data_IF_928987082753
#
_entry.id   IF_928987082753
#
_cell.length_a   1.000
_cell.length_b   1.000
_cell.length_c   1.000
_cell.angle_alpha   90.00
_cell.angle_beta   90.00
_cell.angle_gamma   90.00
#
_symmetry.space_group_name_H-M   'P 1'
#
loop_
_entity.id
_entity.type
_entity.pdbx_description
1 polymer ?
#
# COMPACT_ATOMS: atom_id res chain seq x y z
N UNK A 1 19.40 1.66 -39.93
CA UNK A 1 18.86 2.41 -38.68
C UNK A 1 18.12 1.90 -38.33
N UNK A 2 17.76 1.32 -37.47
CA UNK A 2 16.35 0.35 -36.98
C UNK A 2 16.05 1.37 -36.27
N UNK A 3 14.82 1.29 -36.28
CA UNK A 3 13.06 2.07 -35.21
C UNK A 3 12.72 1.33 -34.64
N UNK A 4 12.77 1.47 -33.51
CA UNK A 4 12.33 0.63 -32.28
C UNK A 4 10.73 0.62 -32.21
N UNK A 5 9.90 0.29 -32.32
CA UNK A 5 8.62 -0.09 -32.50
C UNK A 5 7.49 -0.20 -31.32
N UNK A 6 8.95 0.09 -30.30
CA UNK A 6 7.93 -0.34 -28.83
C UNK A 6 7.32 -1.56 -28.56
N UNK A 7 7.36 -2.36 -29.48
CA UNK A 7 7.09 -3.84 -29.06
C UNK A 7 8.15 -4.65 -28.92
N UNK A 8 8.21 -5.29 -27.64
CA UNK A 8 9.33 -5.88 -27.24
C UNK A 8 8.68 -7.59 -26.77
N UNK A 9 8.97 -8.67 -27.52
CA UNK A 9 8.94 -9.88 -27.42
C UNK A 9 9.99 -10.50 -26.70
N UNK A 10 9.75 -11.11 -25.24
CA UNK A 10 10.72 -12.27 -25.03
C UNK A 10 10.19 -13.76 -25.06
N UNK A 11 11.07 -14.53 -25.73
CA UNK A 11 10.99 -15.87 -25.27
C UNK A 11 11.18 -16.44 -23.84
N UNK A 12 9.56 -16.37 -23.43
CA UNK A 12 9.23 -16.86 -22.10
C UNK A 12 8.34 -16.97 -21.84
N UNK A 13 7.20 -17.89 -21.12
CA UNK A 13 6.24 -18.00 -21.25
C UNK A 13 5.34 -17.34 -19.99
N UNK A 14 4.12 -16.69 -20.40
CA UNK A 14 3.38 -15.47 -19.73
C UNK A 14 2.82 -16.39 -18.47
N UNK A 15 2.38 -15.66 -17.60
CA UNK A 15 1.98 -16.23 -16.33
C UNK A 15 0.98 -16.93 -16.59
N UNK A 16 0.07 -16.48 -17.06
CA UNK A 16 -1.40 -16.78 -17.88
C UNK A 16 -1.38 -17.90 -18.53
N UNK A 17 -0.49 -17.88 -19.75
CA UNK A 17 -0.47 -19.27 -20.30
C UNK A 17 0.29 -20.79 -19.47
N UNK A 18 1.26 -20.16 -18.46
CA UNK A 18 1.27 -21.23 -17.39
C UNK A 18 0.25 -21.20 -16.54
N UNK A 19 -0.73 -20.84 -16.37
CA UNK A 19 -1.75 -20.80 -15.69
C UNK A 19 -3.14 -21.81 -16.06
N UNK A 20 -2.98 -21.39 -17.36
CA UNK A 20 -3.78 -21.94 -18.49
C UNK A 20 -3.80 -23.45 -19.03
N UNK A 21 -4.84 -24.23 -19.67
CA UNK A 21 -4.83 -25.32 -20.14
C UNK A 21 -3.59 -25.28 -21.52
N UNK A 22 -3.62 -23.82 -22.28
CA UNK A 22 -2.80 -24.23 -23.17
C UNK A 22 -1.52 -24.95 -23.44
N UNK A 23 -0.93 -24.69 -22.04
CA UNK A 23 0.33 -24.95 -21.65
C UNK A 23 0.98 -26.63 -21.02
N UNK A 24 -0.47 -26.90 -20.56
CA UNK A 24 -0.56 -28.19 -20.11
C UNK A 24 0.00 -29.56 -21.09
N UNK A 25 1.12 -30.12 -20.13
CA UNK A 25 1.70 -31.15 -21.66
C UNK A 25 2.70 -30.78 -22.65
N UNK A 26 3.03 -29.11 -22.41
CA UNK A 26 3.58 -28.68 -23.79
C UNK A 26 4.92 -27.97 -22.88
N UNK A 27 5.98 -27.71 -23.88
CA UNK A 27 7.14 -27.27 -23.34
C UNK A 27 6.75 -25.59 -22.62
N UNK A 28 7.12 -25.12 -21.95
CA UNK A 28 7.36 -23.84 -21.55
C UNK A 28 8.69 -23.66 -20.94
N UNK A 29 8.81 -21.95 -21.15
CA UNK A 29 10.29 -21.51 -20.55
C UNK A 29 9.82 -20.33 -19.23
N UNK A 30 10.34 -20.86 -18.40
CA UNK A 30 10.69 -19.79 -16.84
C UNK A 30 11.66 -18.95 -16.28
N UNK A 31 11.64 -17.63 -16.51
CA UNK A 31 12.75 -16.91 -15.57
C UNK A 31 12.18 -16.28 -14.76
N UNK A 32 13.11 -16.24 -13.99
CA UNK A 32 12.66 -15.84 -12.11
C UNK A 32 13.97 -16.55 -11.21
N UNK A 33 14.25 -15.83 -10.07
CA UNK A 33 14.83 -16.06 -9.22
C UNK A 33 14.30 -17.26 -7.90
N UNK A 34 15.05 -18.31 -7.94
CA UNK A 34 14.88 -19.39 -6.97
C UNK A 34 14.72 -18.94 -5.61
N UNK A 35 13.28 -19.19 -4.97
CA UNK A 35 13.03 -18.82 -3.70
C UNK A 35 13.47 -19.45 -2.64
N UNK A 36 13.37 -20.89 -2.89
CA UNK A 36 13.42 -22.17 -2.07
C UNK A 36 13.63 -23.00 -2.95
N UNK A 37 14.38 -23.86 -2.14
CA UNK A 37 15.13 -25.86 -2.96
C UNK A 37 14.47 -26.28 -1.77
N UNK A 38 13.88 -27.03 -1.95
CA UNK A 38 13.48 -28.60 -1.49
C UNK A 38 14.42 -30.00 -2.08
N UNK A 39 15.45 -30.13 -1.48
CA UNK A 39 16.29 -31.25 -1.82
C UNK A 39 15.44 -32.51 -1.46
N UNK A 40 15.08 -33.37 -2.25
CA UNK A 40 14.81 -34.96 -1.57
C UNK A 40 15.74 -36.12 -1.94
N UNK A 41 16.79 -35.59 -2.66
CA UNK A 41 17.81 -36.81 -3.01
C UNK A 41 18.32 -36.71 -4.65
N UNK A 42 17.41 -37.53 -5.19
CA UNK A 42 17.27 -37.41 -6.66
C UNK A 42 16.73 -36.37 -7.12
N UNK A 43 15.41 -35.93 -6.52
CA UNK A 43 14.46 -34.93 -6.76
C UNK A 43 14.41 -33.47 -6.34
N UNK A 44 14.88 -32.22 -7.02
CA UNK A 44 14.09 -31.60 -5.97
C UNK A 44 13.01 -30.73 -6.39
N UNK A 45 12.35 -30.11 -5.42
CA UNK A 45 11.46 -29.15 -5.68
C UNK A 45 11.76 -27.53 -5.60
N UNK A 46 11.87 -26.93 -6.86
CA UNK A 46 12.62 -25.45 -7.10
C UNK A 46 11.11 -24.76 -7.27
N UNK A 47 11.33 -23.56 -6.26
CA UNK A 47 10.54 -22.66 -6.39
C UNK A 47 10.69 -21.20 -6.78
N UNK A 48 10.07 -20.95 -8.12
CA UNK A 48 10.83 -19.95 -8.98
C UNK A 48 10.25 -18.70 -8.50
N UNK A 49 10.70 -17.87 -8.30
CA UNK A 49 9.79 -16.16 -7.76
C UNK A 49 9.63 -15.45 -8.99
N UNK A 50 8.71 -15.56 -9.30
CA UNK A 50 8.42 -14.04 -10.46
C UNK A 50 7.95 -12.99 -9.83
N UNK A 51 6.94 -12.33 -10.74
CA UNK A 51 6.09 -11.29 -10.48
C UNK A 51 5.14 -11.19 -9.99
N UNK A 52 4.57 -12.30 -10.44
CA UNK A 52 3.15 -12.36 -10.58
C UNK A 52 2.73 -13.12 -9.57
N UNK A 53 3.88 -13.91 -8.72
CA UNK A 53 3.95 -15.14 -7.61
C UNK A 53 5.28 -16.00 -7.94
N UNK A 54 4.81 -16.94 -7.04
CA UNK A 54 5.77 -18.58 -7.00
C UNK A 54 5.45 -19.44 -7.58
N UNK A 55 5.90 -19.77 -8.86
CA UNK A 55 5.73 -21.24 -9.62
C UNK A 55 6.66 -22.37 -8.95
N UNK A 56 6.19 -23.90 -9.25
CA UNK A 56 6.88 -25.09 -8.47
C UNK A 56 7.53 -25.58 -9.45
N UNK A 57 8.78 -25.61 -9.80
CA UNK A 57 9.37 -26.53 -10.54
C UNK A 57 10.06 -27.71 -10.27
N UNK A 58 10.09 -28.99 -10.89
CA UNK A 58 10.86 -30.23 -10.94
C UNK A 58 11.87 -30.30 -11.14
N UNK A 59 13.13 -30.65 -10.45
CA UNK A 59 14.07 -30.83 -11.25
C UNK A 59 14.45 -32.70 -10.92
N UNK A 60 15.15 -33.30 -11.92
CA UNK A 60 14.89 -34.78 -11.47
C UNK A 60 16.48 -34.84 -12.15
N UNK A 61 17.76 -35.30 -11.44
CA UNK A 61 18.99 -35.55 -11.45
C UNK A 61 19.58 -36.00 -13.08
N UNK A 62 18.43 -36.84 -13.19
CA UNK A 62 18.32 -38.10 -14.29
C UNK A 62 18.03 -37.61 -15.67
N UNK A 63 17.54 -36.42 -15.70
CA UNK A 63 16.87 -35.62 -16.61
C UNK A 63 17.39 -34.33 -17.25
N UNK A 64 18.73 -34.19 -16.77
CA UNK A 64 19.45 -32.74 -16.87
C UNK A 64 21.06 -32.72 -16.37
N UNK A 65 21.49 -32.36 -17.40
CA UNK A 65 23.39 -31.82 -16.87
C UNK A 65 23.38 -30.72 -15.99
N UNK A 66 22.74 -31.12 -14.98
CA UNK A 66 23.17 -29.98 -13.88
C UNK A 66 22.65 -30.45 -12.44
N UNK A 67 23.98 -30.20 -11.59
CA UNK A 67 23.31 -31.10 -10.24
C UNK A 67 22.91 -29.95 -9.38
N UNK A 68 21.04 -30.75 -8.70
CA UNK A 68 20.93 -29.96 -7.74
C UNK A 68 21.56 -29.43 -6.64
N UNK A 69 22.58 -30.19 -6.68
CA UNK A 69 24.01 -29.47 -5.41
C UNK A 69 24.49 -28.41 -6.04
N UNK A 70 24.12 -27.89 -6.83
CA UNK A 70 25.02 -26.25 -7.69
C UNK A 70 23.81 -25.32 -7.80
N UNK A 71 22.51 -26.00 -7.45
CA UNK A 71 21.56 -24.55 -6.75
C UNK A 71 21.48 -23.96 -5.51
N UNK A 72 21.17 -23.14 -5.44
CA UNK A 72 21.36 -21.99 -4.57
C UNK A 72 19.84 -21.20 -4.52
N UNK A 73 19.55 -20.86 -3.36
CA UNK A 73 18.01 -19.85 -3.43
C UNK A 73 19.26 -18.57 -3.60
N UNK A 74 18.14 -17.33 -4.31
CA UNK A 74 18.61 -16.34 -4.49
C UNK A 74 19.33 -16.19 -6.18
N UNK A 75 19.54 -18.08 -6.41
CA UNK A 75 19.68 -17.77 -7.59
C UNK A 75 18.84 -17.23 -8.86
N UNK A 76 19.33 -16.18 -10.35
CA UNK A 76 18.35 -16.25 -11.25
C UNK A 76 18.46 -17.05 -12.59
N UNK A 77 17.23 -17.68 -12.61
CA UNK A 77 17.64 -18.96 -13.75
C UNK A 77 16.70 -18.47 -14.80
N UNK A 78 16.74 -19.43 -15.70
CA UNK A 78 16.32 -19.75 -17.17
C UNK A 78 15.52 -21.07 -17.00
N UNK A 79 14.60 -21.86 -17.02
CA UNK A 79 14.34 -22.82 -17.11
C UNK A 79 13.69 -23.26 -18.39
N UNK A 80 13.75 -24.46 -18.91
CA UNK A 80 12.80 -25.21 -19.80
C UNK A 80 12.28 -26.41 -19.42
N UNK A 81 11.56 -26.58 -19.89
CA UNK A 81 10.37 -28.34 -19.26
C UNK A 81 8.99 -28.30 -19.75
N UNK A 82 8.84 -29.18 -18.90
CA UNK A 82 7.28 -29.23 -19.53
C UNK A 82 6.46 -29.42 -18.56
N UNK A 83 4.79 -28.03 -18.12
CA UNK A 83 4.06 -27.97 -17.27
C UNK A 83 3.23 -29.57 -17.52
N UNK A 84 3.37 -30.02 -16.42
CA UNK A 84 2.52 -31.05 -15.88
C UNK A 84 1.50 -30.62 -14.56
N UNK A 85 0.19 -31.66 -14.97
CA UNK A 85 -1.04 -31.48 -13.79
C UNK A 85 -0.36 -32.26 -12.98
N UNK A 86 -0.30 -31.11 -11.20
CA UNK A 86 -0.15 -31.61 -9.89
C UNK A 86 -0.59 -30.92 -8.97
N UNK A 87 -1.90 -31.50 -8.62
CA UNK A 87 -3.10 -31.32 -7.30
C UNK A 87 -2.28 -31.14 -6.23
N UNK A 88 -1.26 -31.46 -5.71
CA UNK A 88 -0.20 -31.49 -4.90
C UNK A 88 0.39 -30.21 -4.85
N UNK A 89 0.71 -29.66 -5.79
CA UNK A 89 1.04 -28.32 -6.45
C UNK A 89 0.66 -27.24 -6.08
N UNK A 90 1.54 -25.85 -5.67
CA UNK A 90 0.58 -24.94 -5.49
C UNK A 90 0.28 -24.10 -7.54
N UNK A 91 -1.27 -23.79 -7.02
CA UNK A 91 -1.77 -24.12 -8.47
C UNK A 91 -2.28 -25.20 -9.37
N UNK A 92 -2.19 -26.15 -8.83
CA UNK A 92 -2.63 -27.68 -9.48
C UNK A 92 -1.84 -28.15 -10.24
N UNK A 93 -0.42 -27.37 -10.91
CA UNK A 93 0.90 -27.95 -11.76
C UNK A 93 1.97 -27.13 -11.56
N UNK A 94 2.59 -27.66 -12.09
CA UNK A 94 4.09 -27.60 -11.89
C UNK A 94 4.99 -27.79 -13.33
N UNK A 95 6.31 -26.81 -13.61
CA UNK A 95 7.30 -27.83 -14.50
C UNK A 95 8.11 -28.31 -14.68
N UNK A 96 8.20 -29.18 -14.93
CA UNK A 96 9.46 -30.51 -14.97
C UNK A 96 10.27 -30.07 -15.60
N UNK A 97 11.65 -29.91 -15.45
CA UNK A 97 12.85 -29.16 -15.89
C UNK A 97 13.24 -30.22 -16.76
N UNK A 98 14.10 -29.73 -18.07
CA UNK A 98 14.89 -29.97 -18.67
C UNK A 98 15.98 -29.61 -18.86
N UNK A 99 16.39 -28.52 -18.88
CA UNK A 99 17.24 -27.71 -19.24
C UNK A 99 17.26 -26.43 -18.13
N UNK A 100 18.53 -25.85 -17.72
CA UNK A 100 18.60 -24.84 -16.46
C UNK A 100 19.99 -24.22 -16.98
N UNK A 101 19.43 -22.34 -16.97
CA UNK A 101 20.14 -21.88 -17.29
C UNK A 101 20.73 -21.08 -16.11
N UNK A 102 21.69 -20.82 -15.14
CA UNK A 102 22.03 -19.49 -14.31
C UNK A 102 22.53 -18.64 -14.84
N UNK A 103 21.65 -17.75 -14.92
CA UNK A 103 21.76 -16.32 -15.31
C UNK A 103 22.51 -15.47 -14.09
N UNK A 104 22.36 -15.72 -12.94
CA UNK A 104 23.03 -15.03 -11.96
C UNK A 104 22.98 -15.75 -10.59
N UNK A 105 24.24 -16.14 -9.86
CA UNK A 105 24.56 -16.35 -8.41
C UNK A 105 24.91 -15.73 -7.48
N UNK A 106 24.05 -15.47 -6.07
CA UNK A 106 24.46 -14.83 -4.97
C UNK A 106 26.13 -15.12 -4.48
N UNK A 107 26.79 -13.96 -4.28
CA UNK A 107 28.29 -14.74 -3.45
C UNK A 107 28.14 -15.44 -2.20
N UNK A 108 27.54 -15.14 -1.59
CA UNK A 108 26.98 -15.79 -0.35
C UNK A 108 25.69 -16.45 0.13
N UNK A 109 25.09 -17.22 0.80
CA UNK A 109 24.15 -17.58 1.34
C UNK A 109 22.92 -16.42 1.91
N UNK A 110 22.26 -16.18 1.50
CA UNK A 110 21.09 -15.47 1.41
C UNK A 110 21.05 -14.86 3.39
N UNK A 111 20.93 -13.93 4.22
CA UNK A 111 21.44 -13.99 5.23
C UNK A 111 19.85 -13.98 6.44
N UNK A 112 18.97 -13.96 5.19
CA UNK A 112 17.46 -14.41 5.88
C UNK A 112 16.88 -14.89 4.91
N UNK A 113 16.04 -15.90 5.88
CA UNK A 113 15.07 -17.05 5.14
C UNK A 113 13.96 -16.51 4.49
N UNK A 114 13.75 -16.07 3.11
CA UNK A 114 12.76 -15.48 2.59
C UNK A 114 12.06 -16.26 2.30
N UNK A 115 11.73 -17.48 2.35
CA UNK A 115 10.82 -18.78 1.89
C UNK A 115 9.89 -18.76 3.29
N UNK A 116 10.28 -18.32 4.16
CA UNK A 116 9.12 -18.32 5.07
C UNK A 116 8.40 -17.93 5.42
N UNK A 117 6.78 -18.17 5.81
CA UNK A 117 5.57 -17.86 5.38
C UNK A 117 5.43 -16.31 6.42
N UNK A 118 6.18 -16.13 7.27
CA UNK A 118 6.55 -15.03 8.04
C UNK A 118 7.88 -14.66 8.49
N UNK A 119 8.49 -13.70 8.51
CA UNK A 119 10.02 -13.16 8.58
C UNK A 119 9.97 -13.25 9.78
N UNK A 120 10.56 -13.76 10.65
CA UNK A 120 10.53 -13.91 12.10
C UNK A 120 12.32 -13.27 12.43
N UNK A 121 12.26 -11.82 12.20
CA UNK A 121 12.96 -11.10 12.33
C UNK A 121 13.37 -9.73 12.59
N UNK A 122 13.75 -9.27 13.44
CA UNK A 122 13.52 -7.70 14.21
C UNK A 122 13.63 -6.87 12.91
N UNK A 123 12.68 -5.10 13.24
CA UNK A 123 12.11 -4.41 12.17
C UNK A 123 13.59 -4.04 11.87
N UNK A 124 14.92 -3.66 12.41
CA UNK A 124 16.11 -3.17 12.19
C UNK A 124 16.94 -4.14 11.08
N UNK A 125 16.75 -5.58 11.48
CA UNK A 125 16.83 -6.55 10.64
C UNK A 125 16.45 -6.28 9.01
N UNK A 126 15.13 -6.19 9.24
CA UNK A 126 14.11 -5.94 8.05
C UNK A 126 14.29 -4.71 6.84
N UNK A 127 15.02 -3.85 7.92
CA UNK A 127 15.60 -2.78 6.98
C UNK A 127 16.87 -2.67 6.60
N UNK A 128 17.77 -3.21 7.36
CA UNK A 128 18.88 -3.59 6.88
C UNK A 128 19.24 -4.60 5.83
N UNK A 129 18.56 -5.42 5.45
CA UNK A 129 18.43 -6.39 4.27
C UNK A 129 16.86 -6.08 3.59
N UNK A 130 17.09 -4.80 3.37
CA UNK A 130 15.56 -4.67 2.81
C UNK A 130 15.30 -5.33 1.35
N UNK A 131 16.18 -5.27 0.91
CA UNK A 131 16.10 -5.64 -0.63
C UNK A 131 15.60 -7.54 -0.74
N UNK A 132 16.34 -8.20 0.71
CA UNK A 132 16.07 -9.35 0.46
C UNK A 132 14.05 -9.83 1.24
N UNK A 133 14.68 -8.87 2.31
CA UNK A 133 13.15 -8.52 3.25
C UNK A 133 11.90 -8.65 2.54
N UNK A 134 11.72 -7.90 1.31
CA UNK A 134 10.79 -7.83 0.56
C UNK A 134 10.89 -8.97 -0.44
N UNK A 135 11.28 -9.80 -0.92
CA UNK A 135 11.23 -10.65 -1.38
C UNK A 135 10.10 -11.65 -0.46
N UNK A 136 9.99 -11.50 0.06
CA UNK A 136 8.99 -12.40 1.15
C UNK A 136 7.94 -11.83 1.01
N UNK A 137 6.65 -13.15 0.82
CA UNK A 137 5.55 -13.06 0.44
C UNK A 137 4.58 -11.89 1.26
N UNK A 138 4.76 -11.92 2.63
CA UNK A 138 3.97 -11.37 3.07
C UNK A 138 4.35 -9.74 2.82
N UNK A 139 5.55 -9.46 3.02
CA UNK A 139 6.19 -8.20 2.98
C UNK A 139 5.81 -7.68 1.63
N UNK A 140 6.07 -8.54 0.72
CA UNK A 140 5.52 -7.83 -0.87
C UNK A 140 4.19 -7.46 -0.90
N UNK A 141 3.15 -8.34 -0.32
CA UNK A 141 1.76 -8.04 -0.32
C UNK A 141 1.06 -6.78 0.32
N UNK A 142 1.80 -6.70 1.08
CA UNK A 142 1.53 -5.23 1.79
C UNK A 142 1.78 -4.35 1.14
N UNK A 143 2.98 -3.94 -0.06
CA UNK A 143 3.14 -2.98 -1.13
C UNK A 143 2.29 -2.94 -2.02
N UNK A 144 1.71 -4.20 -2.27
CA UNK A 144 1.03 -4.39 -3.57
C UNK A 144 -0.90 -3.70 -2.65
N UNK A 145 -0.91 -4.02 -1.36
CA UNK A 145 -1.65 -3.32 -1.26
C UNK A 145 -1.70 -1.86 -1.02
N UNK A 146 -0.43 -1.04 -0.72
CA UNK A 146 -0.45 0.42 -1.04
C UNK A 146 -0.72 0.40 -2.14
N UNK A 147 0.30 0.14 -3.39
CA UNK A 147 -0.49 0.22 -4.80
C UNK A 147 -2.05 0.11 -5.03
N UNK A 148 -2.46 -1.14 -4.72
CA UNK A 148 -3.60 -0.72 -5.03
C UNK A 148 -4.64 0.51 -4.17
N UNK A 149 -4.77 0.55 -3.11
CA UNK A 149 -4.92 2.14 -2.67
C UNK A 149 -4.82 3.45 -3.37
N UNK A 150 -3.28 3.43 -3.88
CA UNK A 150 -2.36 4.41 -4.63
C UNK A 150 -3.28 4.48 -6.12
N UNK A 151 -3.64 3.33 -6.79
CA UNK A 151 -4.25 3.12 -7.52
C UNK A 151 -5.95 3.53 -7.73
N UNK A 152 -6.55 2.91 -6.78
CA UNK A 152 -7.98 3.63 -6.32
C UNK A 152 -8.08 4.97 -5.91
N UNK A 153 -7.35 5.57 -5.40
CA UNK A 153 -7.47 7.01 -5.32
C UNK A 153 -7.32 7.72 -6.84
N UNK A 154 -6.17 7.55 -7.53
CA UNK A 154 -6.50 8.01 -8.65
C UNK A 154 -7.62 7.59 -9.79
N UNK A 155 -7.85 6.31 -9.87
CA UNK A 155 -8.73 6.24 -10.56
C UNK A 155 -10.30 6.77 -10.15
N UNK A 156 -10.86 6.38 -8.92
CA UNK A 156 -11.94 7.26 -8.79
C UNK A 156 -11.75 8.86 -8.68
N UNK A 157 -10.82 9.82 -8.18
CA UNK A 157 -10.81 10.58 -8.62
C UNK A 157 -10.45 11.57 -10.08
N UNK A 158 -10.08 10.84 -10.84
CA UNK A 158 -10.23 10.44 -12.64
C UNK A 158 -11.57 10.85 -12.94
N UNK A 159 -12.72 9.50 -12.74
CA UNK A 159 -13.66 9.07 -12.95
C UNK A 159 -14.85 10.39 -12.76
N UNK A 160 -14.36 10.91 -11.05
CA UNK A 160 -14.98 12.26 -11.03
C UNK A 160 -14.52 13.56 -11.18
N UNK A 161 -13.66 13.25 -12.32
CA UNK A 161 -13.25 14.77 -12.84
C UNK A 161 -12.65 15.90 -12.61
N UNK A 162 -11.38 15.07 -11.59
CA UNK A 162 -10.35 15.81 -11.21
C UNK A 162 -9.13 15.48 -12.06
N UNK A 163 -7.88 16.65 -11.71
CA UNK A 163 -7.00 16.81 -12.56
C UNK A 163 -5.84 16.31 -11.54
N UNK A 164 -5.53 15.71 -12.00
CA UNK A 164 -3.97 15.26 -10.73
C UNK A 164 -2.90 16.34 -11.30
N UNK A 165 -1.95 17.15 -10.14
CA UNK A 165 -0.96 18.01 -10.26
C UNK A 165 0.17 17.29 -9.53
N UNK A 166 1.08 17.83 -9.40
CA UNK A 166 2.24 17.70 -9.42
C UNK A 166 3.05 19.02 -8.21
N UNK A 167 3.18 18.76 -7.29
CA UNK A 167 3.80 20.37 -5.90
C UNK A 167 4.79 20.30 -6.15
N UNK A 168 5.98 21.14 -5.73
CA UNK A 168 6.80 21.30 -5.05
C UNK A 168 7.30 20.98 -3.79
N UNK A 169 8.14 20.32 -3.36
CA UNK A 169 8.29 19.54 -1.92
C UNK A 169 9.43 20.44 -0.57
N UNK A 170 9.70 21.22 -1.88
CA UNK A 170 10.60 22.45 -0.58
C UNK A 170 10.40 23.50 -1.14
N UNK A 171 9.40 24.32 -0.19
CA UNK A 171 9.33 25.86 -0.22
C UNK A 171 8.83 26.48 1.26
N UNK A 172 9.37 28.27 0.98
CA UNK A 172 9.66 28.73 1.71
C UNK A 172 8.82 28.69 3.20
N UNK A 173 7.61 28.26 3.12
CA UNK A 173 7.02 28.45 4.19
C UNK A 173 6.04 27.15 4.63
N UNK A 174 5.55 26.46 5.86
CA UNK A 174 4.95 25.24 6.18
C UNK A 174 3.17 26.02 5.66
N UNK A 175 2.42 24.55 5.43
CA UNK A 175 1.02 25.06 5.23
C UNK A 175 -0.20 24.33 6.30
N UNK A 176 0.94 23.56 7.24
CA UNK A 176 0.21 23.11 8.43
C UNK A 176 0.40 23.53 9.74
N UNK A 177 -0.16 24.85 10.45
CA UNK A 177 0.31 25.73 11.16
C UNK A 177 0.52 25.22 12.25
N UNK A 178 2.09 24.91 12.53
CA UNK A 178 2.42 24.44 13.66
C UNK A 178 3.98 24.13 13.40
N UNK A 179 4.71 23.77 14.66
CA UNK A 179 6.35 23.79 14.58
C UNK A 179 6.60 22.28 14.12
N UNK A 180 6.08 21.70 13.67
CA UNK A 180 6.08 20.41 13.46
C UNK A 180 7.23 20.08 11.30
N UNK A 181 8.28 21.12 11.54
CA UNK A 181 8.78 21.42 9.83
C UNK A 181 10.19 20.91 10.05
N UNK A 182 10.88 20.23 8.88
CA UNK A 182 12.02 19.81 8.99
C UNK A 182 12.63 21.29 7.90
N UNK A 183 13.53 21.86 8.16
CA UNK A 183 13.97 22.90 7.93
C UNK A 183 15.50 22.18 7.47
N UNK A 184 15.53 23.02 6.21
CA UNK A 184 16.86 23.18 5.42
C UNK A 184 17.77 24.34 5.04
N UNK A 185 19.04 24.60 4.42
CA UNK A 185 19.25 25.68 4.02
C UNK A 185 19.38 25.02 2.67
N UNK A 186 18.89 26.10 1.80
CA UNK A 186 18.64 26.08 0.13
C UNK A 186 19.15 26.64 -0.46
N UNK A 187 20.37 26.46 -1.08
CA UNK A 187 21.07 27.78 -1.89
C UNK A 187 21.31 29.20 -0.97
N UNK A 188 21.51 28.83 0.34
CA UNK A 188 22.05 30.01 1.39
C UNK A 188 20.56 30.55 1.93
N UNK A 189 19.69 30.06 1.81
CA UNK A 189 18.12 30.49 2.19
C UNK A 189 17.59 29.43 2.77
N UNK A 190 16.91 30.03 3.80
CA UNK A 190 15.81 29.02 4.90
C UNK A 190 14.86 28.28 3.72
N UNK A 191 14.87 27.13 4.10
CA UNK A 191 13.45 26.47 3.37
C UNK A 191 12.77 25.15 4.33
N UNK A 192 11.45 24.69 3.57
CA UNK A 192 10.91 23.56 4.35
C UNK A 192 10.85 22.08 4.04
N UNK A 193 10.80 21.60 4.18
CA UNK A 193 9.82 20.12 3.14
C UNK A 193 8.53 20.27 3.30
N UNK A 194 7.51 19.87 2.81
CA UNK A 194 6.12 20.39 2.54
C UNK A 194 5.80 19.09 3.40
N UNK A 195 4.23 20.31 4.18
CA UNK A 195 4.16 18.97 5.29
C UNK A 195 2.83 18.48 4.27
N UNK A 196 1.82 19.21 3.65
CA UNK A 196 1.00 18.72 2.59
C UNK A 196 1.48 19.79 1.22
N UNK A 197 0.52 19.15 0.49
CA UNK A 197 0.51 20.17 -0.99
C UNK A 197 -0.83 21.50 -0.68
N UNK A 198 -1.13 21.55 0.45
CA UNK A 198 -2.33 22.62 0.32
C UNK A 198 -2.39 24.21 -0.22
N UNK A 199 -0.91 24.34 -0.23
CA UNK A 199 -0.87 25.94 -0.75
C UNK A 199 -1.47 25.82 -2.11
N UNK A 200 -1.06 25.16 -2.92
CA UNK A 200 -0.72 24.27 -4.31
C UNK A 200 -2.22 24.11 -4.42
N UNK A 201 -2.75 22.90 -3.83
CA UNK A 201 -4.17 22.39 -4.55
C UNK A 201 -5.26 23.03 -4.25
N UNK A 202 -5.35 24.20 -2.88
CA UNK A 202 -5.88 25.26 -2.90
C UNK A 202 -5.84 26.39 -3.99
N UNK A 203 -4.87 27.07 -4.48
CA UNK A 203 -4.35 27.40 -5.72
C UNK A 203 -5.17 27.18 -7.04
N UNK A 204 -4.91 26.07 -7.23
CA UNK A 204 -5.05 25.11 -8.12
C UNK A 204 -6.58 24.79 -8.96
N UNK A 205 -7.43 24.42 -7.56
CA UNK A 205 -8.96 24.44 -7.73
C UNK A 205 -9.27 26.18 -8.29
N UNK A 206 -8.75 27.10 -8.31
CA UNK A 206 -9.08 28.10 -9.34
C UNK A 206 -8.58 28.23 -10.27
N UNK A 207 -7.97 26.81 -11.22
CA UNK A 207 -8.18 26.55 -12.02
C UNK A 207 -8.43 25.73 -13.19
N UNK A 208 -8.45 24.52 -11.72
CA UNK A 208 -9.34 23.17 -12.40
C UNK A 208 -10.51 23.05 -11.82
N UNK A 209 -11.07 23.55 -11.10
CA UNK A 209 -12.48 22.81 -10.42
C UNK A 209 -12.13 22.23 -9.00
N UNK A 210 -11.46 21.19 -9.46
CA UNK A 210 -11.02 19.48 -9.03
C UNK A 210 -9.27 19.14 -8.80
N UNK A 211 -8.89 19.00 -8.13
CA UNK A 211 -7.35 18.58 -7.96
C UNK A 211 -7.19 17.71 -7.09
N UNK A 212 -6.16 16.92 -7.10
CA UNK A 212 -5.75 16.01 -6.60
C UNK A 212 -4.02 15.82 -6.38
N UNK A 213 -3.29 15.15 -5.84
CA UNK A 213 -2.26 15.03 -5.79
C UNK A 213 -1.47 13.62 -5.18
N UNK A 214 -0.81 12.92 -5.40
CA UNK A 214 -0.22 11.59 -4.89
C UNK A 214 0.88 11.82 -4.50
N UNK A 215 1.41 12.10 -3.20
CA UNK A 215 2.87 12.43 -3.13
C UNK A 215 3.65 12.43 -2.06
N UNK A 216 5.13 12.56 -1.63
CA UNK A 216 5.31 12.69 -0.22
C UNK A 216 5.41 13.72 0.45
N UNK A 217 4.86 13.95 1.76
CA UNK A 217 4.80 14.70 2.57
C UNK A 217 5.73 14.69 3.66
N UNK A 218 6.04 15.43 4.53
CA UNK A 218 7.47 15.49 5.83
C UNK A 218 6.65 16.03 6.49
N UNK A 219 6.68 15.63 7.98
CA UNK A 219 6.23 15.93 9.05
C UNK A 219 7.14 15.63 10.42
N UNK A 220 7.70 17.02 10.55
CA UNK A 220 8.56 16.52 11.74
C UNK A 220 8.35 16.35 13.53
N UNK A 221 7.53 14.74 13.31
CA UNK A 221 6.90 14.72 14.44
C UNK A 221 8.09 13.68 15.64
N UNK A 222 7.96 14.40 16.68
CA UNK A 222 9.07 14.00 17.75
C UNK A 222 8.37 12.44 18.04
N UNK A 223 7.09 11.88 18.09
CA UNK A 223 6.63 11.41 18.52
C UNK A 223 7.04 9.70 17.80
N UNK A 224 7.56 8.64 18.24
CA UNK A 224 7.58 7.13 17.86
C UNK A 224 6.37 6.40 17.94
N UNK A 225 5.31 6.73 17.09
CA UNK A 225 4.38 5.90 17.18
C UNK A 225 3.72 4.77 16.12
N UNK A 226 2.95 4.52 15.71
CA UNK A 226 2.56 3.25 14.74
C UNK A 226 1.58 4.53 14.03
N UNK A 227 0.96 5.89 14.78
CA UNK A 227 0.38 6.14 13.87
C UNK A 227 1.25 7.44 13.30
N UNK A 228 2.45 7.52 13.67
CA UNK A 228 3.41 9.17 13.38
C UNK A 228 4.60 9.05 12.24
N UNK A 229 4.25 9.08 11.27
CA UNK A 229 5.56 8.73 10.12
C UNK A 229 6.25 10.40 9.82
N UNK A 230 7.89 10.35 9.40
CA UNK A 230 8.16 11.91 9.15
C UNK A 230 8.02 12.19 7.92
N UNK A 231 7.94 10.88 7.36
CA UNK A 231 7.86 10.76 6.01
C UNK A 231 6.59 9.56 5.37
N UNK A 232 5.54 10.15 4.68
CA UNK A 232 4.69 9.25 3.89
C UNK A 232 4.13 9.78 2.44
N UNK A 233 3.58 8.84 1.78
CA UNK A 233 2.79 9.21 0.73
C UNK A 233 1.36 9.40 1.09
N UNK A 234 1.40 10.93 1.04
CA UNK A 234 -0.53 11.55 1.02
C UNK A 234 -1.22 10.94 -0.19
N UNK A 235 -2.39 11.24 0.03
CA UNK A 235 -3.24 11.27 -0.54
C UNK A 235 -4.31 12.43 -0.52
N UNK A 236 -4.18 13.15 -1.42
CA UNK A 236 -4.91 14.76 -1.35
C UNK A 236 -5.63 15.60 -2.36
N UNK A 237 -6.95 15.17 -1.65
CA UNK A 237 -7.81 16.20 -3.25
C UNK A 237 -8.24 17.80 -2.31
N UNK A 238 -8.70 18.32 -3.39
CA UNK A 238 -9.14 19.79 -3.25
C UNK A 238 -10.70 19.77 -4.25
N UNK A 239 -11.13 20.29 -4.37
CA UNK A 239 -12.68 20.79 -4.62
C UNK A 239 -13.30 21.89 -4.72
N UNK A 240 -13.71 22.82 -5.15
CA UNK A 240 -14.35 24.37 -5.24
C UNK A 240 -15.91 23.69 -5.51
N UNK A 241 -16.52 24.72 -5.56
CA UNK A 241 -17.85 24.70 -5.95
C UNK A 241 -18.97 24.07 -5.27
N UNK A 242 -18.60 24.02 -3.86
CA UNK A 242 -19.44 23.24 -2.75
C UNK A 242 -20.35 23.84 -2.00
N UNK A 243 -21.62 23.10 -1.91
CA UNK A 243 -22.50 23.92 -1.13
C UNK A 243 -22.57 23.61 0.46
N UNK A 244 -21.81 22.43 0.80
CA UNK A 244 -21.35 22.31 1.84
C UNK A 244 -20.38 21.40 1.60
N UNK A 245 -19.40 21.03 3.14
CA UNK A 245 -18.30 20.38 3.36
C UNK A 245 -18.86 18.95 4.02
N UNK A 246 -20.14 18.43 3.44
CA UNK A 246 -20.66 16.82 3.68
C UNK A 246 -20.74 16.10 1.89
N UNK A 247 -20.36 17.22 1.26
CA UNK A 247 -19.88 16.92 -0.53
C UNK A 247 -18.41 16.05 -0.09
N UNK A 248 -17.58 16.49 0.46
CA UNK A 248 -15.95 16.43 0.73
C UNK A 248 -16.29 15.07 1.52
N UNK A 249 -16.79 14.57 2.19
CA UNK A 249 -17.40 13.37 3.07
C UNK A 249 -18.03 12.63 2.50
N UNK A 250 -18.92 12.80 1.10
CA UNK A 250 -19.09 11.92 0.28
C UNK A 250 -18.11 11.53 -0.85
N UNK A 251 -17.26 12.58 -0.92
CA UNK A 251 -15.97 11.73 -2.05
C UNK A 251 -15.32 11.11 -1.39
N UNK A 252 -15.01 11.20 -0.12
CA UNK A 252 -14.12 10.41 0.74
C UNK A 252 -14.68 8.90 0.91
N UNK A 253 -16.00 8.83 1.42
CA UNK A 253 -16.69 7.67 1.50
C UNK A 253 -17.07 7.17 -0.04
N UNK A 254 -16.77 7.59 -1.02
CA UNK A 254 -16.43 7.00 -2.68
C UNK A 254 -15.42 6.68 -2.66
N UNK A 255 -14.86 7.14 -2.18
CA UNK A 255 -13.36 6.33 -2.77
C UNK A 255 -12.75 5.41 -1.99
N UNK A 256 -13.75 5.35 -0.43
CA UNK A 256 -13.23 4.61 0.07
C UNK A 256 -13.73 2.48 0.13
N UNK A 257 -14.88 3.94 -0.74
CA UNK A 257 -16.29 1.91 -1.11
C UNK A 257 -15.67 1.37 -2.57
N UNK A 258 -15.15 2.20 -3.37
CA UNK A 258 -14.42 2.17 -4.29
C UNK A 258 -12.84 1.19 -4.39
N UNK A 259 -12.20 1.67 -3.07
CA UNK A 259 -10.79 0.98 -2.98
C UNK A 259 -11.02 -0.45 -2.42
N UNK A 260 -12.20 -0.36 -1.25
CA UNK A 260 -12.90 -1.67 -1.12
C UNK A 260 -13.30 -2.60 -1.85
N UNK A 261 -14.12 -2.12 -3.05
CA UNK A 261 -13.93 -2.78 -4.01
C UNK A 261 -12.64 -3.59 -5.15
N UNK A 262 -12.34 -2.34 -5.45
CA UNK A 262 -11.02 -2.67 -6.22
C UNK A 262 -10.11 -3.76 -5.03
N UNK A 263 -9.64 -3.89 -3.99
CA UNK A 263 -9.13 -4.26 -3.48
C UNK A 263 -9.81 -5.95 -3.63
N UNK A 264 -10.70 -5.99 -3.49
CA UNK A 264 -11.38 -7.57 -3.37
C UNK A 264 -11.55 -7.69 -4.64
N UNK A 265 -11.69 -7.21 -5.56
CA UNK A 265 -11.04 -8.00 -7.22
C UNK A 265 -10.06 -8.25 -8.01
N UNK A 266 -9.55 -7.18 -7.63
CA UNK A 266 -8.23 -7.06 -8.01
C UNK A 266 -7.03 -7.50 -7.02
N UNK A 267 -7.32 -7.67 -5.81
CA UNK A 267 -5.92 -7.63 -4.91
C UNK A 267 -6.14 -9.34 -4.01
N UNK A 268 -7.50 -9.86 -3.99
CA UNK A 268 -7.82 -11.17 -3.44
C UNK A 268 -6.66 -11.76 -2.77
N UNK A 269 -5.66 -11.60 -3.60
CA UNK A 269 -4.70 -12.76 -3.23
C UNK A 269 -4.10 -12.30 -2.14
N UNK A 270 -3.63 -11.02 -2.35
CA UNK A 270 -2.89 -10.21 -1.06
C UNK A 270 -3.22 -9.91 0.29
N UNK A 271 -5.12 -10.18 -0.15
CA UNK A 271 -5.30 -9.87 1.07
C UNK A 271 -5.96 -11.77 1.83
N UNK A 272 -5.63 -12.64 0.95
CA UNK A 272 -5.72 -14.04 1.51
C UNK A 272 -4.00 -14.34 2.15
N UNK A 273 -2.84 -13.75 1.45
CA UNK A 273 -2.09 -13.68 2.19
C UNK A 273 -1.28 -13.32 3.89
N UNK A 274 -2.25 -11.77 3.46
CA UNK A 274 -2.15 -10.97 5.15
C UNK A 274 -3.35 -11.62 5.45
N UNK A 275 -4.25 -12.47 5.75
CA UNK A 275 -5.28 -12.56 6.14
C UNK A 275 -5.58 -11.74 7.08
N UNK A 276 -6.10 -10.83 6.04
CA UNK A 276 -7.02 -9.15 6.36
C UNK A 276 -8.35 -9.44 5.74
N UNK A 277 -9.61 -9.30 6.81
CA UNK A 277 -10.87 -8.77 6.52
C UNK A 277 -10.64 -7.22 6.38
N UNK A 278 -11.73 -7.09 4.88
CA UNK A 278 -11.65 -5.42 4.41
C UNK A 278 -12.93 -5.02 5.23
N UNK A 279 -12.72 -3.98 5.62
CA UNK A 279 -13.55 -2.59 6.42
C UNK A 279 -14.95 -2.75 5.44
N UNK A 280 -16.11 -2.42 6.33
CA UNK A 280 -16.88 -2.15 5.51
C UNK A 280 -17.14 -0.60 5.25
N UNK A 281 -17.08 0.06 4.26
CA UNK A 281 -17.46 1.34 3.92
C UNK A 281 -18.82 1.52 3.54
N UNK A 282 -20.05 0.70 3.32
CA UNK A 282 -21.20 1.11 2.87
C UNK A 282 -21.56 2.21 3.22
N UNK A 283 -22.04 2.23 5.04
CA UNK A 283 -22.21 2.97 5.42
C UNK A 283 -21.52 3.62 6.95
N UNK A 284 -20.81 4.75 6.46
CA UNK A 284 -20.08 5.81 7.16
C UNK A 284 -21.11 7.02 7.95
N UNK A 285 -21.01 6.36 9.33
CA UNK A 285 -21.75 7.48 10.30
C UNK A 285 -21.28 8.70 10.36
N UNK A 286 -21.48 10.07 10.81
CA UNK A 286 -20.88 10.92 11.38
C UNK A 286 -21.55 11.43 12.15
N UNK A 287 -21.03 12.13 13.62
CA UNK A 287 -20.73 12.38 14.73
C UNK A 287 -20.09 14.03 15.06
N UNK A 288 -20.80 14.88 15.84
CA UNK A 288 -20.26 16.25 15.58
C UNK A 288 -18.70 15.95 17.16
N UNK A 289 -18.09 16.49 17.40
CA UNK A 289 -16.28 16.52 18.01
C UNK A 289 -17.66 16.56 19.57
N UNK A 290 -17.74 17.29 19.67
CA UNK A 290 -18.58 17.66 21.25
C UNK A 290 -19.36 16.21 21.58
N UNK A 291 -20.58 16.27 20.65
CA UNK A 291 -21.42 15.10 21.06
C UNK A 291 -20.58 13.47 20.88
N UNK A 292 -19.25 13.05 20.44
CA UNK A 292 -18.26 12.42 20.26
C UNK A 292 -18.13 11.91 21.58
N UNK A 293 -17.29 13.13 21.97
CA UNK A 293 -16.42 13.04 23.55
C UNK A 293 -17.67 12.93 24.75
N UNK A 294 -18.82 13.30 24.56
CA UNK A 294 -20.00 12.94 26.12
C UNK A 294 -20.22 11.24 25.50
N UNK A 295 -20.19 11.33 24.33
CA UNK A 295 -20.72 9.47 24.18
C UNK A 295 -19.80 8.68 24.61
N UNK A 296 -18.83 9.11 24.38
CA UNK A 296 -17.68 8.09 25.11
C UNK A 296 -17.41 8.26 26.86
N UNK A 297 -17.09 9.65 26.88
CA UNK A 297 -17.46 9.78 28.44
C UNK A 297 -18.20 9.45 29.18
N UNK A 298 -19.19 9.07 28.55
CA UNK A 298 -20.69 8.56 29.45
C UNK A 298 -20.81 7.21 29.40
N UNK A 299 -20.48 6.37 28.18
CA UNK A 299 -20.08 5.03 28.09
C UNK A 299 -19.63 4.32 29.15
N UNK A 300 -18.18 5.11 28.85
CA UNK A 300 -16.79 4.19 29.31
C UNK A 300 -16.11 4.91 31.04
N UNK A 301 -17.18 5.71 31.19
CA UNK A 301 -16.90 6.61 32.49
C UNK A 301 -15.58 7.46 32.44
N UNK A 302 -15.00 8.17 31.39
CA UNK A 302 -14.30 8.44 31.09
C UNK A 302 -14.02 10.14 31.59
N UNK A 303 -13.19 10.50 32.12
CA UNK A 303 -13.11 11.86 32.30
C UNK A 303 -12.65 12.76 31.35
N UNK A 304 -13.69 13.84 30.61
CA UNK A 304 -12.89 14.70 29.42
C UNK A 304 -11.48 15.53 29.78
N UNK A 305 -10.45 15.25 29.66
CA UNK A 305 -9.28 15.70 29.89
C UNK A 305 -8.93 17.62 29.05
N UNK A 306 -8.90 17.05 27.99
CA UNK A 306 -8.93 17.77 26.97
C UNK A 306 -9.95 18.32 26.04
N UNK A 307 -10.97 19.34 26.10
CA UNK A 307 -12.10 19.58 25.37
C UNK A 307 -11.71 20.23 24.09
N UNK A 308 -10.53 19.99 23.57
CA UNK A 308 -10.26 21.13 22.30
C UNK A 308 -9.75 19.93 21.46
N UNK A 309 -9.31 19.27 22.07
CA UNK A 309 -8.57 18.07 20.61
C UNK A 309 -9.19 16.57 21.21
N UNK A 310 -8.95 15.53 20.16
CA UNK A 310 -9.23 14.41 20.81
C UNK A 310 -7.86 13.25 21.41
N UNK A 311 -8.10 13.04 22.83
CA UNK A 311 -6.63 11.99 22.73
C UNK A 311 -6.66 10.54 21.96
N UNK A 312 -5.67 9.62 21.79
CA UNK A 312 -5.48 8.56 20.46
C UNK A 312 -6.48 7.53 21.31
N UNK A 313 -6.66 7.25 22.95
CA UNK A 313 -7.32 6.79 23.16
C UNK A 313 -9.10 6.78 23.15
N UNK A 314 -9.23 8.08 22.84
CA UNK A 314 -10.65 8.60 23.07
C UNK A 314 -11.49 8.45 21.32
N UNK A 315 -10.02 8.64 20.59
CA UNK A 315 -10.54 8.22 18.88
C UNK A 315 -10.83 6.26 19.36
N UNK A 316 -10.09 5.66 19.83
CA UNK A 316 -10.36 4.49 19.69
C UNK A 316 -11.01 4.23 20.27
N UNK A 317 -11.88 4.74 21.61
CA UNK A 317 -13.09 4.64 21.90
C UNK A 317 -14.12 5.01 21.35
N UNK A 318 -13.99 5.92 20.17
CA UNK A 318 -15.17 6.19 19.55
C UNK A 318 -15.13 5.33 18.45
N UNK A 319 -14.39 4.93 17.94
CA UNK A 319 -14.13 3.81 17.12
C UNK A 319 -14.95 2.52 17.32
N UNK A 320 -14.42 1.65 18.81
CA UNK A 320 -15.39 1.41 19.49
C UNK A 320 -16.74 1.03 19.47
N UNK A 321 -17.10 2.37 20.40
CA UNK A 321 -18.65 2.84 20.02
C UNK A 321 -19.17 2.45 18.91
N UNK A 322 -18.81 3.23 17.97
CA UNK A 322 -19.73 2.57 16.80
C UNK A 322 -19.69 1.49 15.80
N UNK A 323 -18.50 0.67 16.28
CA UNK A 323 -18.68 -0.50 15.97
C UNK A 323 -19.40 -1.54 16.70
N UNK A 324 -19.69 -1.02 18.09
CA UNK A 324 -20.65 -1.96 19.03
C UNK A 324 -22.05 -1.64 18.74
N UNK A 325 -22.27 -0.05 18.80
CA UNK A 325 -23.80 -0.09 18.61
C UNK A 325 -24.10 0.18 16.76
N UNK A 326 -23.45 0.08 15.93
CA UNK A 326 -23.71 0.98 14.60
C UNK A 326 -22.93 -0.29 13.58
N UNK A 327 -22.55 -1.11 14.17
CA UNK A 327 -22.07 -2.26 13.32
C UNK A 327 -20.85 -1.57 12.16
N UNK A 328 -20.40 -0.25 12.39
CA UNK A 328 -19.89 0.43 11.46
C UNK A 328 -17.76 0.72 11.44
N UNK A 329 -17.09 0.58 10.46
CA UNK A 329 -15.84 0.51 10.65
C UNK A 329 -15.16 1.37 10.34
N UNK A 330 -16.09 2.33 9.89
CA UNK A 330 -15.67 4.12 9.52
C UNK A 330 -16.93 5.02 10.61
N UNK A 331 -16.40 5.99 11.22
CA UNK A 331 -17.23 7.37 11.24
C UNK A 331 -16.52 8.47 11.23
N UNK A 332 -17.04 9.38 10.75
CA UNK A 332 -16.64 10.81 10.69
C UNK A 332 -17.08 11.59 11.63
N UNK A 333 -15.89 12.45 12.36
CA UNK A 333 -15.80 13.55 13.47
C UNK A 333 -16.13 14.53 12.98
N UNK A 334 -17.05 15.26 13.31
CA UNK A 334 -16.98 16.55 12.44
C UNK A 334 -17.78 18.08 13.46
N UNK A 335 -17.09 19.19 12.87
CA UNK A 335 -17.44 20.07 13.67
C UNK A 335 -15.78 20.22 14.70
N UNK A 336 -14.48 20.07 14.54
CA UNK A 336 -13.77 20.35 15.45
C UNK A 336 -13.84 21.88 15.85
N UNK A 337 -13.22 21.78 17.01
CA UNK A 337 -12.72 23.18 17.83
C UNK A 337 -11.62 23.93 17.10
N UNK A 338 -12.37 25.53 16.31
CA UNK A 338 -11.53 26.63 15.72
C UNK A 338 -10.23 26.48 16.50
N UNK A 339 -9.62 26.43 17.28
CA UNK A 339 -8.73 26.54 18.35
C UNK A 339 -7.39 25.85 17.73
N UNK A 340 -7.89 24.57 17.23
CA UNK A 340 -6.99 23.47 16.37
C UNK A 340 -6.85 23.16 15.32
N UNK A 341 -7.84 24.09 14.55
CA UNK A 341 -7.77 23.99 12.88
C UNK A 341 -6.91 24.83 12.34
N UNK A 342 -5.80 24.40 11.12
CA UNK A 342 -5.30 25.26 10.30
C UNK A 342 -6.22 26.57 9.89
N UNK A 343 -5.57 27.36 8.97
CA UNK A 343 -5.95 28.86 8.81
C UNK A 343 -6.96 28.69 7.50
N UNK A 344 -6.88 27.12 6.83
CA UNK A 344 -7.83 27.11 5.95
C UNK A 344 -9.61 26.61 6.11
N UNK A 345 -8.81 26.35 7.67
CA UNK A 345 -10.52 25.38 8.04
C UNK A 345 -11.56 26.70 8.16
N UNK A 346 -12.29 26.65 7.59
CA UNK A 346 -14.01 27.71 7.76
C UNK A 346 -14.58 27.45 9.10
N UNK A 347 -14.99 28.34 9.98
CA UNK A 347 -15.79 28.78 10.94
C UNK A 347 -16.91 28.36 10.79
N UNK A 348 -17.85 27.59 11.82
CA UNK A 348 -19.25 26.98 11.43
C UNK A 348 -19.73 28.88 11.61
N UNK A 349 -20.72 28.85 10.55
CA UNK A 349 -21.50 30.41 11.05
C UNK A 349 -22.12 30.72 12.23
N UNK A 350 -22.95 29.66 12.23
CA UNK A 350 -24.03 28.73 13.52
C UNK A 350 -23.14 28.86 14.77
N UNK A 351 -21.52 28.29 15.13
CA UNK A 351 -21.46 28.77 16.14
C UNK A 351 -19.48 28.93 16.14
N UNK A 352 -19.43 29.76 15.80
CA UNK A 352 -17.50 29.96 15.65
C UNK A 352 -17.09 29.18 16.11
N UNK A 353 -17.45 28.66 17.74
CA UNK A 353 -16.36 27.72 18.59
C UNK A 353 -15.99 27.02 17.92
N UNK A 354 -16.35 25.87 16.58
CA UNK A 354 -16.30 24.97 16.06
C UNK A 354 -15.69 25.48 14.02
N UNK A 355 -15.43 24.20 13.41
CA UNK A 355 -15.01 24.62 11.85
C UNK A 355 -16.04 23.34 11.59
N UNK A 356 -16.55 23.82 10.09
CA UNK A 356 -16.68 22.91 9.11
C UNK A 356 -15.64 22.20 8.57
N UNK A 357 -15.63 21.53 9.22
CA UNK A 357 -14.11 20.09 9.40
C UNK A 357 -14.47 19.12 9.82
N UNK A 358 -13.95 18.27 9.21
CA UNK A 358 -13.70 16.46 10.30
C UNK A 358 -12.65 15.47 9.90
N UNK A 359 -12.91 14.66 10.49
CA UNK A 359 -11.44 13.35 10.29
C UNK A 359 -12.23 12.08 10.68
#
# INVERSE_FOLDING_TARGET
>A
MEFLDGSWKKEVSSWDALMGEELLNQEAILEGAIHSIRNMGDVAFVIIRRREGLFQTVLVNEDVDFSIHDLKEGMTVRVKGVVNKEERAPHGRELHIREIQVLSSPAEPLPLAIDKWKLNTSLEAKLNYRSLSLRNIQERARFKIQEALTRAFRDYLYENGFTEIHTPKIGARGAEGGANLFKLSYFHKPAVLAQSPQFYKQMMVGVFDRVFETGPVFRAEKHNTKRHLNEYTSLDFEMGYIDSFEEIMAMETGFLQYAMKLLKEDYAKELEILKVELPDASRIPAVRFDVAKELVAKKYNRQIRNPFDLEPEEEALIGQYFKEEYNADFVFVTHYPSKKRPFYAMDDPEDTRFTLSFD
#
